data_IF_821064049949
#
_entry.id   IF_821064049949
#
_cell.length_a   1.000
_cell.length_b   1.000
_cell.length_c   1.000
_cell.angle_alpha   90.00
_cell.angle_beta   90.00
_cell.angle_gamma   90.00
#
_symmetry.space_group_name_H-M   'P 1'
#
loop_
_entity.id
_entity.type
_entity.pdbx_description
1 polymer ?
#
# COMPACT_ATOMS: atom_id res chain seq x y z
N UNK A 1 -19.56 10.37 -20.96
CA UNK A 1 -20.38 10.39 -20.32
C UNK A 1 -19.95 11.19 -19.06
N UNK A 2 -21.47 10.82 -18.02
CA UNK A 2 -21.30 12.46 -16.97
C UNK A 2 -21.39 11.11 -15.94
N UNK A 3 -20.01 11.69 -15.16
CA UNK A 3 -19.81 10.54 -14.30
C UNK A 3 -19.43 11.68 -12.66
N UNK A 4 -20.55 11.18 -11.74
CA UNK A 4 -20.09 11.88 -10.47
C UNK A 4 -19.70 11.03 -9.43
N UNK A 5 -18.22 10.85 -8.65
CA UNK A 5 -17.96 10.67 -7.70
C UNK A 5 -18.42 11.10 -6.18
N UNK A 6 -18.84 9.90 -5.40
CA UNK A 6 -19.36 10.45 -4.18
C UNK A 6 -17.77 9.89 -3.46
N UNK A 7 -17.79 10.49 -2.60
CA UNK A 7 -16.26 10.94 -1.74
C UNK A 7 -15.16 10.81 -2.92
N UNK A 8 -14.79 11.98 -3.52
CA UNK A 8 -14.44 12.09 -4.41
C UNK A 8 -12.39 12.39 -4.05
N UNK A 9 -12.43 12.93 -2.64
CA UNK A 9 -11.05 13.08 -1.99
C UNK A 9 -10.38 12.22 -1.81
N UNK A 10 -10.90 10.90 -1.54
CA UNK A 10 -10.00 9.55 -1.41
C UNK A 10 -8.79 9.35 -1.82
N UNK A 11 -7.58 9.39 -1.38
CA UNK A 11 -6.61 8.64 -2.37
C UNK A 11 -6.55 7.98 -3.51
N UNK A 12 -7.19 7.04 -3.87
CA UNK A 12 -7.67 6.90 -5.25
C UNK A 12 -8.52 7.35 -5.91
N UNK A 13 -9.91 7.90 -5.62
CA UNK A 13 -10.81 8.30 -5.74
C UNK A 13 -10.79 9.55 -6.74
N UNK A 14 -9.59 10.33 -6.17
CA UNK A 14 -9.23 11.79 -6.98
C UNK A 14 -8.42 11.66 -8.13
N UNK A 15 -7.86 10.54 -7.97
CA UNK A 15 -6.46 10.18 -9.37
C UNK A 15 -7.46 9.63 -10.19
N UNK A 16 -8.29 8.60 -9.59
CA UNK A 16 -9.25 8.32 -11.05
C UNK A 16 -10.22 9.49 -11.44
N UNK A 17 -10.70 10.61 -10.76
CA UNK A 17 -11.49 11.62 -10.84
C UNK A 17 -10.85 12.67 -12.15
N UNK A 18 -9.23 12.50 -11.79
CA UNK A 18 -8.36 13.09 -12.63
C UNK A 18 -8.62 12.45 -14.30
N UNK A 19 -8.37 11.21 -13.85
CA UNK A 19 -8.03 10.27 -15.10
C UNK A 19 -9.30 9.97 -15.76
N UNK A 20 -10.23 10.29 -15.41
CA UNK A 20 -11.67 10.16 -16.28
C UNK A 20 -12.15 11.39 -16.93
N UNK A 21 -11.61 12.49 -16.46
CA UNK A 21 -11.51 13.89 -17.40
C UNK A 21 -10.49 13.76 -18.10
N UNK A 22 -9.05 12.90 -18.17
CA UNK A 22 -8.39 13.40 -19.22
C UNK A 22 -8.68 12.04 -20.64
N UNK A 23 -9.50 10.85 -20.10
CA UNK A 23 -10.28 10.37 -20.95
C UNK A 23 -11.50 11.11 -21.68
N UNK A 24 -11.59 12.33 -21.65
CA UNK A 24 -12.75 13.13 -21.85
C UNK A 24 -14.23 12.90 -21.43
N UNK A 25 -14.26 12.62 -20.18
CA UNK A 25 -15.55 12.01 -19.43
C UNK A 25 -16.17 14.01 -18.46
N UNK A 26 -17.17 14.23 -18.64
CA UNK A 26 -17.61 14.84 -17.94
C UNK A 26 -17.67 14.63 -16.50
N UNK A 27 -17.05 15.34 -15.71
CA UNK A 27 -16.85 14.84 -14.40
C UNK A 27 -16.98 15.38 -13.05
N UNK A 28 -17.90 15.39 -12.38
CA UNK A 28 -18.01 15.91 -10.56
C UNK A 28 -17.93 15.20 -9.63
N UNK A 29 -17.90 15.84 -8.16
CA UNK A 29 -17.72 15.11 -7.56
C UNK A 29 -18.53 15.81 -6.14
N UNK A 30 -18.17 15.31 -5.16
CA UNK A 30 -18.26 15.39 -3.37
C UNK A 30 -17.45 14.91 -2.31
N UNK A 31 -17.64 15.60 -1.35
CA UNK A 31 -17.03 15.09 -0.29
C UNK A 31 -16.71 15.82 0.68
N UNK A 32 -17.36 15.51 1.85
CA UNK A 32 -17.74 15.88 3.85
C UNK A 32 -16.04 16.90 3.52
N UNK A 33 -15.24 16.30 3.62
CA UNK A 33 -13.83 17.22 3.86
C UNK A 33 -12.76 16.49 2.92
N UNK A 34 -11.99 17.45 2.16
CA UNK A 34 -10.49 17.07 1.11
C UNK A 34 -9.23 17.30 2.22
N UNK A 35 -8.47 16.31 1.74
CA UNK A 35 -7.26 16.76 2.32
C UNK A 35 -6.15 17.13 1.67
N UNK A 36 -4.56 17.33 1.95
CA UNK A 36 -3.50 17.41 0.46
C UNK A 36 -2.97 15.83 0.86
N UNK A 37 -2.66 15.49 -0.57
CA UNK A 37 -2.21 16.11 -1.54
C UNK A 37 -3.87 15.92 -2.68
N UNK A 38 -4.74 15.17 -2.40
CA UNK A 38 -6.27 15.63 -3.31
C UNK A 38 -6.64 17.07 -3.21
N UNK A 39 -6.60 18.05 -2.04
CA UNK A 39 -6.90 19.16 -2.41
C UNK A 39 -6.69 20.24 -3.25
N UNK A 40 -4.87 20.12 -3.45
CA UNK A 40 -4.40 20.95 -4.27
C UNK A 40 -4.54 20.20 -5.71
N UNK A 41 -4.33 18.84 -5.43
CA UNK A 41 -4.46 18.31 -7.18
C UNK A 41 -5.93 18.42 -7.83
N UNK A 42 -6.92 18.24 -7.18
CA UNK A 42 -8.62 18.18 -7.42
C UNK A 42 -8.57 20.10 -8.39
N UNK A 43 -7.98 21.11 -7.14
CA UNK A 43 -8.25 22.06 -7.39
C UNK A 43 -7.29 22.12 -8.89
N UNK A 44 -6.39 22.09 -9.11
CA UNK A 44 -5.69 22.34 -10.06
C UNK A 44 -5.70 21.64 -11.36
N UNK A 45 -7.19 20.51 -10.94
CA UNK A 45 -7.88 20.03 -12.26
C UNK A 45 -9.17 20.79 -12.79
N UNK A 46 -9.14 21.32 -11.85
CA UNK A 46 -10.60 21.99 -12.18
C UNK A 46 -11.53 21.04 -11.44
N UNK A 47 -11.66 20.24 -10.55
CA UNK A 47 -12.49 19.37 -9.94
C UNK A 47 -13.23 19.35 -8.62
N UNK A 48 -12.40 19.75 -7.97
CA UNK A 48 -12.38 20.78 -6.66
C UNK A 48 -13.92 20.81 -6.60
N UNK A 49 -14.85 20.16 -5.24
CA UNK A 49 -16.35 21.09 -5.35
C UNK A 49 -16.63 22.06 -4.77
N UNK A 50 -17.16 22.77 -5.49
CA UNK A 50 -17.49 24.25 -5.06
C UNK A 50 -17.33 24.05 -3.63
N UNK A 51 -18.32 23.88 -3.31
CA UNK A 51 -19.04 23.71 -1.56
C UNK A 51 -18.60 21.97 -1.01
N UNK A 52 -17.59 21.73 0.45
CA UNK A 52 -17.80 20.70 1.04
C UNK A 52 -19.14 20.35 1.69
N UNK A 53 -19.11 19.11 1.58
CA UNK A 53 -20.46 18.27 2.63
C UNK A 53 -21.38 17.98 1.18
N UNK A 54 -22.30 16.88 1.63
CA UNK A 54 -23.40 16.48 0.61
C UNK A 54 -24.32 17.43 0.48
N UNK A 55 -24.56 17.11 -0.72
CA UNK A 55 -25.96 17.75 -1.33
C UNK A 55 -26.62 17.11 -2.28
N UNK A 56 -27.60 16.39 -2.17
CA UNK A 56 -29.09 15.26 -3.21
C UNK A 56 -28.64 16.34 -4.44
N UNK A 57 -29.30 17.79 -4.23
CA UNK A 57 -29.19 18.12 -5.50
C UNK A 57 -28.49 18.09 -6.92
N UNK A 58 -26.86 18.00 -6.04
CA UNK A 58 -25.93 17.12 -7.22
C UNK A 58 -26.18 16.28 -7.92
N UNK A 59 -26.97 15.51 -7.83
CA UNK A 59 -27.15 13.78 -8.41
C UNK A 59 -28.57 14.08 -9.14
N UNK A 60 -28.59 13.99 -10.36
CA UNK A 60 -29.65 13.78 -11.65
C UNK A 60 -29.71 13.29 -12.34
N UNK A 61 -30.89 12.99 -13.25
CA UNK A 61 -31.09 12.17 -13.93
C UNK A 61 -30.38 12.00 -15.50
N UNK A 62 -29.98 13.05 -15.75
CA UNK A 62 -28.63 13.05 -16.66
C UNK A 62 -27.03 12.79 -16.35
N UNK A 63 -27.30 11.75 -15.47
CA UNK A 63 -25.59 11.27 -14.85
C UNK A 63 -25.67 10.05 -15.16
N UNK A 64 -24.40 9.72 -15.93
CA UNK A 64 -24.36 8.21 -16.41
C UNK A 64 -24.11 7.25 -15.49
N UNK A 65 -23.36 7.83 -14.45
CA UNK A 65 -22.62 6.80 -13.56
C UNK A 65 -22.31 7.20 -12.26
N UNK A 66 -22.49 6.65 -10.98
CA UNK A 66 -22.05 7.49 -9.80
C UNK A 66 -20.76 6.17 -9.70
N UNK A 67 -19.84 7.13 -9.25
CA UNK A 67 -18.87 6.27 -8.32
C UNK A 67 -18.68 6.53 -7.22
N UNK A 68 -18.77 5.10 -6.21
CA UNK A 68 -18.75 5.26 -5.25
C UNK A 68 -17.54 4.82 -3.88
N UNK A 69 -17.39 6.54 -3.33
CA UNK A 69 -16.00 5.88 -2.49
C UNK A 69 -16.41 4.76 -1.09
N UNK A 70 -15.63 4.21 -0.93
CA UNK A 70 -15.72 4.12 0.71
C UNK A 70 -16.01 4.73 2.00
N UNK A 71 -15.65 5.90 1.84
CA UNK A 71 -16.19 7.01 3.09
C UNK A 71 -17.45 7.16 3.21
N UNK A 72 -18.20 7.09 1.77
CA UNK A 72 -19.46 7.24 1.79
C UNK A 72 -19.97 6.84 2.70
N UNK A 73 -20.97 6.68 3.19
CA UNK A 73 -22.07 5.53 4.70
C UNK A 73 -23.27 5.68 3.50
N UNK A 74 -23.75 4.66 3.81
CA UNK A 74 -25.17 4.41 3.17
C UNK A 74 -26.73 5.62 3.44
N UNK A 75 -26.53 6.25 4.19
CA UNK A 75 -27.33 7.84 5.02
C UNK A 75 -26.84 8.69 4.27
N UNK A 76 -26.05 8.66 3.23
CA UNK A 76 -25.33 9.58 2.21
C UNK A 76 -26.32 10.11 1.63
N UNK A 77 -26.65 11.69 1.05
CA UNK A 77 -28.29 11.99 0.72
C UNK A 77 -27.92 12.08 -0.58
N UNK A 78 -26.30 11.99 -1.16
CA UNK A 78 -26.62 11.78 -3.09
C UNK A 78 -26.53 10.74 -3.55
N UNK A 79 -25.97 9.57 -2.39
CA UNK A 79 -26.00 8.17 -2.68
C UNK A 79 -27.50 7.53 -2.66
N UNK A 80 -28.50 7.97 -1.86
CA UNK A 80 -29.98 7.80 -1.45
C UNK A 80 -30.53 8.57 -2.90
N UNK A 81 -30.13 9.79 -3.05
CA UNK A 81 -30.55 10.05 -4.14
C UNK A 81 -30.21 9.46 -5.59
N UNK A 82 -29.04 8.78 -6.09
CA UNK A 82 -28.58 7.88 -7.23
C UNK A 82 -29.47 6.46 -7.21
N UNK A 83 -29.74 5.92 -5.76
CA UNK A 83 -30.68 5.23 -5.97
C UNK A 83 -32.12 5.39 -6.21
N UNK A 84 -32.49 6.40 -5.65
CA UNK A 84 -34.37 6.74 -6.11
C UNK A 84 -34.05 6.92 -7.35
N UNK A 85 -33.55 7.12 -8.26
CA UNK A 85 -33.50 7.58 -9.33
C UNK A 85 -33.11 6.59 -10.46
N UNK A 86 -32.35 5.45 -10.09
CA UNK A 86 -32.74 4.29 -10.74
C UNK A 86 -30.47 4.15 -11.47
N UNK A 87 -29.89 5.18 -11.15
CA UNK A 87 -28.72 5.48 -11.39
C UNK A 87 -27.78 4.11 -11.59
N UNK A 88 -27.18 3.82 -12.68
CA UNK A 88 -25.67 3.07 -12.27
C UNK A 88 -24.58 3.40 -11.05
N UNK A 89 -24.81 2.77 -10.27
CA UNK A 89 -23.72 2.92 -9.09
C UNK A 89 -23.10 1.95 -9.24
N UNK A 90 -21.52 2.37 -9.11
CA UNK A 90 -20.50 1.23 -8.78
C UNK A 90 -19.70 1.44 -7.92
N UNK A 91 -18.44 0.81 -7.53
CA UNK A 91 -17.52 0.97 -6.53
C UNK A 91 -16.40 1.72 -7.62
N UNK A 92 -15.21 1.90 -7.31
CA UNK A 92 -13.72 2.27 -8.10
C UNK A 92 -13.50 0.96 -8.66
N UNK A 93 -13.17 -0.14 -7.68
CA UNK A 93 -12.34 -1.67 -8.35
C UNK A 93 -13.86 -1.94 -9.10
N UNK A 94 -15.06 -2.25 -9.01
CA UNK A 94 -15.54 -2.40 -10.53
C UNK A 94 -15.50 -1.78 -11.91
N UNK A 95 -15.77 -0.51 -11.36
CA UNK A 95 -15.38 0.52 -12.62
C UNK A 95 -14.28 -0.02 -13.22
N UNK A 96 -12.98 -0.41 -12.83
CA UNK A 96 -11.33 -0.69 -12.88
C UNK A 96 -11.45 -1.76 -13.86
N UNK A 97 -12.10 -2.95 -13.34
CA UNK A 97 -12.18 -4.30 -13.12
C UNK A 97 -13.25 -4.25 -14.87
N UNK A 98 -14.33 -3.09 -14.79
CA UNK A 98 -14.24 -3.71 -16.31
C UNK A 98 -14.38 -2.79 -17.35
N UNK A 99 -13.61 -2.15 -16.96
CA UNK A 99 -12.61 -1.51 -18.21
C UNK A 99 -11.24 -2.08 -18.54
N UNK A 100 -10.46 -3.00 -17.46
CA UNK A 100 -9.58 -3.71 -17.88
C UNK A 100 -10.15 -5.29 -18.29
N UNK A 101 -11.28 -5.41 -18.20
CA UNK A 101 -12.02 -6.82 -18.67
C UNK A 101 -11.28 -7.69 -19.52
N UNK A 102 -10.92 -6.97 -20.92
CA UNK A 102 -10.36 -7.86 -22.05
C UNK A 102 -8.49 -7.32 -21.77
N UNK A 103 -7.93 -7.00 -21.33
CA UNK A 103 -6.66 -7.15 -21.41
C UNK A 103 -6.18 -7.98 -20.13
N UNK A 104 -5.18 -8.48 -20.55
CA UNK A 104 -3.89 -9.13 -19.84
C UNK A 104 -3.57 -8.46 -18.30
N UNK A 105 -4.47 -9.30 -17.30
CA UNK A 105 -4.28 -8.63 -16.55
C UNK A 105 -3.34 -9.19 -15.12
N UNK A 106 -2.20 -8.50 -14.54
CA UNK A 106 -1.71 -8.85 -13.16
C UNK A 106 -1.83 -8.06 -12.31
N UNK A 107 -2.53 -8.42 -11.54
CA UNK A 107 -3.18 -8.69 -9.67
C UNK A 107 -2.03 -8.83 -8.79
N UNK A 108 -1.58 -7.47 -7.93
CA UNK A 108 -0.76 -7.86 -6.82
C UNK A 108 -1.42 -8.08 -5.84
N UNK A 109 -1.60 -8.73 -5.05
CA UNK A 109 -2.54 -9.07 -3.61
C UNK A 109 -1.56 -9.60 -2.88
N UNK A 110 -1.97 -9.81 -1.52
CA UNK A 110 -0.99 -9.67 -0.33
C UNK A 110 -1.32 -9.24 0.77
N UNK A 111 -0.88 -9.27 2.23
CA UNK A 111 -0.80 -8.39 3.03
C UNK A 111 0.62 -7.04 3.07
N UNK A 112 1.30 -7.67 2.50
CA UNK A 112 3.04 -6.97 2.53
C UNK A 112 3.63 -6.73 0.77
N UNK A 113 4.13 -5.55 0.71
CA UNK A 113 4.83 -5.76 -0.52
C UNK A 113 4.02 -5.50 -1.91
N UNK A 114 2.58 -5.23 -1.25
CA UNK A 114 1.57 -5.11 -2.79
C UNK A 114 2.44 -3.94 -3.42
N UNK A 115 2.32 -3.01 -3.26
CA UNK A 115 2.60 -1.41 -4.14
C UNK A 115 3.99 -1.70 -4.39
N UNK A 116 5.22 -2.38 -3.57
CA UNK A 116 6.06 -1.96 -4.19
C UNK A 116 6.34 -3.15 -5.17
N UNK A 117 6.19 -4.43 -5.04
CA UNK A 117 5.69 -5.19 -6.69
C UNK A 117 5.22 -4.78 -7.44
N UNK A 118 4.10 -3.63 -7.42
CA UNK A 118 3.44 -2.95 -8.50
C UNK A 118 4.14 -2.04 -9.02
N UNK A 119 4.86 -1.14 -8.23
CA UNK A 119 5.42 -0.33 -8.69
C UNK A 119 6.76 -0.78 -9.41
N UNK A 120 7.54 -1.84 -8.63
CA UNK A 120 8.85 -2.72 -9.85
C UNK A 120 7.92 -2.76 -10.72
N UNK A 121 7.10 -3.50 -11.14
CA UNK A 121 6.19 -3.72 -12.55
C UNK A 121 6.35 -2.82 -13.40
N UNK A 122 5.37 -1.63 -13.07
CA UNK A 122 5.36 -0.64 -13.92
C UNK A 122 6.63 -0.06 -14.11
N UNK A 123 7.68 0.27 -13.66
CA UNK A 123 8.85 1.04 -13.68
C UNK A 123 9.27 0.35 -14.82
N UNK A 124 9.79 -1.41 -14.27
CA UNK A 124 10.48 -2.01 -15.78
C UNK A 124 9.64 -2.15 -17.03
N UNK A 125 8.34 -1.78 -17.14
CA UNK A 125 7.25 -1.98 -18.36
C UNK A 125 7.55 -0.48 -18.78
N UNK A 126 7.17 0.55 -18.37
CA UNK A 126 7.86 1.76 -18.66
C UNK A 126 8.82 1.93 -19.03
N UNK A 127 10.36 1.64 -18.77
CA UNK A 127 11.68 1.81 -18.79
C UNK A 127 11.77 0.38 -20.15
N UNK A 128 11.05 -0.35 -20.33
CA UNK A 128 10.88 -1.26 -21.74
C UNK A 128 9.55 -0.73 -22.93
N UNK A 129 9.51 0.18 -22.74
CA UNK A 129 8.04 1.32 -23.52
C UNK A 129 6.98 0.61 -23.96
N UNK A 130 6.34 -0.27 -22.73
CA UNK A 130 5.62 -1.83 -22.95
C UNK A 130 4.05 -0.74 -22.26
N UNK A 131 3.15 -0.49 -23.07
CA UNK A 131 2.08 0.31 -22.71
C UNK A 131 1.11 -0.57 -22.31
N UNK A 132 0.69 -0.32 -20.51
CA UNK A 132 0.43 -0.46 -19.76
C UNK A 132 -1.22 0.51 -18.96
N UNK A 133 -2.30 -0.14 -18.62
CA UNK A 133 -3.01 0.35 -17.51
C UNK A 133 -2.33 0.14 -16.15
N UNK A 134 -2.95 0.94 -14.59
CA UNK A 134 -2.51 0.80 -13.75
C UNK A 134 -3.57 1.69 -12.63
N UNK A 135 -3.66 0.74 -11.89
CA UNK A 135 -3.97 0.99 -10.34
C UNK A 135 -2.93 0.49 -9.43
N UNK A 136 -2.89 1.77 -8.60
CA UNK A 136 -1.59 1.23 -7.57
C UNK A 136 -1.90 2.23 -6.04
N UNK A 137 -1.25 1.62 -4.44
CA UNK A 137 -1.57 2.49 -4.29
C UNK A 137 -1.23 3.57 -3.19
N UNK A 138 -0.04 3.86 -3.63
CA UNK A 138 0.73 5.37 -4.20
C UNK A 138 1.31 5.89 -4.86
N UNK A 139 1.57 6.78 -4.76
CA UNK A 139 2.86 7.23 -6.27
C UNK A 139 3.84 7.14 -6.22
N UNK A 140 4.64 7.25 -7.59
CA UNK A 140 5.66 6.25 -7.80
C UNK A 140 6.26 7.33 -8.75
N UNK A 141 7.38 7.54 -8.45
CA UNK A 141 8.85 8.89 -9.06
C UNK A 141 8.16 8.00 -10.66
N UNK A 142 7.98 9.14 -11.44
CA UNK A 142 8.08 8.79 -13.05
C UNK A 142 6.09 8.46 -13.36
N UNK A 143 5.31 8.26 -12.62
CA UNK A 143 3.86 8.58 -12.76
C UNK A 143 3.01 9.38 -12.48
N UNK A 144 2.41 10.32 -12.91
CA UNK A 144 1.92 11.54 -12.04
C UNK A 144 0.24 11.27 -11.41
N UNK A 145 0.24 9.97 -11.89
CA UNK A 145 -1.10 9.24 -10.74
C UNK A 145 -1.13 7.94 -10.16
N UNK A 146 -2.09 7.38 -10.01
CA UNK A 146 -2.19 6.24 -9.19
C UNK A 146 -3.28 5.37 -10.20
N UNK A 147 -3.84 5.83 -10.19
CA UNK A 147 -4.51 5.09 -12.11
C UNK A 147 -4.43 5.99 -13.53
N UNK A 148 -3.98 4.88 -14.06
CA UNK A 148 -4.01 5.15 -15.37
C UNK A 148 -4.81 4.14 -16.56
N UNK A 149 -5.91 4.58 -17.45
CA UNK A 149 -6.55 3.67 -18.37
C UNK A 149 -6.74 4.46 -19.44
N UNK A 150 -6.40 3.36 -20.38
CA UNK A 150 -6.19 3.56 -22.18
C UNK A 150 -7.34 2.26 -22.89
N UNK A 151 -7.36 2.74 -24.14
CA UNK A 151 -8.34 1.69 -24.90
C UNK A 151 -7.21 0.78 -25.64
N UNK A 152 -6.07 1.40 -26.04
CA UNK A 152 -5.07 0.88 -26.71
C UNK A 152 -3.75 -0.60 -25.95
N UNK A 153 -3.82 -0.18 -24.00
CA UNK A 153 -3.06 -0.59 -23.65
C UNK A 153 -3.45 -2.51 -23.45
N UNK A 154 -2.53 -3.38 -23.34
CA UNK A 154 -3.31 -4.51 -23.86
C UNK A 154 -2.84 -5.07 -22.22
N UNK A 155 -1.80 -4.34 -21.70
CA UNK A 155 -1.57 -4.99 -20.25
C UNK A 155 -2.55 -4.31 -19.44
N UNK A 156 -2.78 -5.00 -17.98
CA UNK A 156 -2.96 -3.86 -16.82
C UNK A 156 -1.93 -4.41 -15.73
N UNK A 157 -1.51 -3.43 -15.10
CA UNK A 157 -1.02 -4.11 -13.85
C UNK A 157 -1.95 -3.01 -12.10
N UNK A 158 -2.59 -4.11 -11.57
CA UNK A 158 -3.48 -3.40 -10.46
C UNK A 158 -3.10 -4.09 -9.16
N UNK A 159 -2.67 -3.25 -8.23
CA UNK A 159 -2.78 -3.55 -6.87
C UNK A 159 -3.95 -4.07 -6.18
N UNK A 160 -4.62 -5.24 -6.01
CA UNK A 160 -5.10 -6.06 -5.46
C UNK A 160 -5.32 -5.81 -3.86
N UNK A 161 -6.26 -4.80 -3.45
CA UNK A 161 -6.33 -4.89 -2.17
C UNK A 161 -7.38 -5.62 -1.29
N UNK A 162 -6.90 -6.30 -0.26
CA UNK A 162 -7.68 -7.16 0.58
C UNK A 162 -8.95 -5.92 1.38
N UNK A 163 -9.01 -4.70 1.34
CA UNK A 163 -9.92 -4.17 1.92
C UNK A 163 -11.04 -4.11 1.20
N UNK A 164 -12.37 -3.91 1.72
CA UNK A 164 -13.77 -3.80 1.12
C UNK A 164 -13.99 -2.69 -0.31
N UNK A 165 -15.15 -2.87 -0.82
CA UNK A 165 -15.07 -1.91 -2.52
C UNK A 165 -15.70 -0.90 -2.08
N UNK A 166 -16.74 -0.97 -1.59
CA UNK A 166 -17.63 0.32 -0.96
C UNK A 166 -18.59 -0.24 0.29
N UNK A 167 -19.30 0.57 0.94
CA UNK A 167 -20.83 0.69 1.41
C UNK A 167 -21.53 -0.56 1.22
N UNK A 168 -21.75 -0.73 0.13
CA UNK A 168 -22.42 -1.22 -1.05
C UNK A 168 -22.57 -2.53 -1.34
N UNK A 169 -20.88 -3.19 -1.39
CA UNK A 169 -20.15 -3.71 -1.42
C UNK A 169 -18.93 -4.52 -1.08
N UNK A 170 -19.63 -5.12 0.27
CA UNK A 170 -18.55 -5.60 1.44
C UNK A 170 -17.17 -6.89 0.17
N UNK A 171 -17.40 -7.09 -0.59
CA UNK A 171 -16.12 -8.11 -1.07
C UNK A 171 -14.80 -7.25 -1.20
N UNK A 172 -13.98 -8.24 -0.63
CA UNK A 172 -12.28 -7.10 -1.40
C UNK A 172 -12.05 -6.64 -2.60
N UNK A 173 -11.56 -5.63 -2.91
CA UNK A 173 -11.63 -5.48 -4.17
C UNK A 173 -10.46 -6.44 -5.45
N UNK A 174 -9.57 -6.61 -4.74
CA UNK A 174 -9.12 -8.03 -5.35
C UNK A 174 -10.27 -9.15 -5.51
N UNK A 175 -11.27 -9.11 -5.51
CA UNK A 175 -12.23 -10.10 -6.06
C UNK A 175 -12.77 -9.40 -7.27
N UNK A 176 -12.54 -8.09 -7.56
CA UNK A 176 -13.20 -7.96 -9.13
C UNK A 176 -12.16 -7.82 -10.25
N UNK A 177 -11.00 -7.89 -9.82
CA UNK A 177 -9.97 -7.70 -11.63
C UNK A 177 -9.72 -8.99 -12.02
N UNK A 178 -9.99 -10.07 -11.46
CA UNK A 178 -10.09 -11.74 -12.24
C UNK A 178 -8.38 -11.80 -12.76
N UNK A 179 -7.53 -12.02 -12.29
CA UNK A 179 -6.11 -12.03 -12.74
C UNK A 179 -5.56 -12.92 -13.61
N UNK A 180 -5.51 -12.38 -14.42
CA UNK A 180 -4.61 -13.50 -15.17
C UNK A 180 -3.25 -14.07 -14.89
N UNK A 181 -2.69 -13.23 -14.08
CA UNK A 181 -1.39 -13.64 -13.49
C UNK A 181 -1.65 -13.05 -12.28
N UNK A 182 -1.58 -13.73 -10.99
CA UNK A 182 -1.92 -13.17 -9.69
C UNK A 182 -0.35 -13.35 -8.42
N UNK A 183 -0.28 -12.09 -7.95
CA UNK A 183 0.78 -12.36 -7.29
C UNK A 183 -0.16 -12.17 -5.45
N UNK A 184 0.83 -13.12 -4.79
CA UNK A 184 -0.20 -13.25 -3.33
C UNK A 184 1.41 -13.01 -2.73
N UNK A 185 1.60 -12.05 -1.99
CA UNK A 185 2.94 -11.56 -1.41
C UNK A 185 2.65 -12.19 0.41
N UNK A 186 2.18 -12.43 0.39
CA UNK A 186 1.98 -13.13 1.88
C UNK A 186 0.15 -12.81 2.62
N UNK A 187 0.17 -13.94 3.47
CA UNK A 187 -1.32 -13.53 3.82
C UNK A 187 -1.10 -13.30 6.05
N UNK A 188 -0.01 -12.56 5.99
CA UNK A 188 -0.25 -12.16 7.71
C UNK A 188 -1.73 -11.01 7.99
N UNK A 189 -2.02 -11.61 8.70
CA UNK A 189 -3.33 -10.66 9.24
C UNK A 189 -3.31 -9.35 9.43
N UNK A 190 -4.19 -8.36 8.07
CA UNK A 190 -4.33 -7.10 8.78
C UNK A 190 -5.60 -6.90 8.57
N UNK A 191 -5.60 -5.27 8.55
CA UNK A 191 -7.51 -5.21 8.90
C UNK A 191 -8.65 -5.83 9.81
N UNK A 192 -7.99 -5.78 11.20
CA UNK A 192 -8.82 -6.70 12.31
C UNK A 192 -10.25 -5.96 12.05
N UNK A 193 -10.39 -5.00 11.36
CA UNK A 193 -11.94 -4.20 12.27
C UNK A 193 -12.88 -4.52 11.02
N UNK A 194 -12.31 -4.92 10.12
CA UNK A 194 -13.36 -5.59 8.66
C UNK A 194 -13.26 -7.35 9.12
N UNK A 195 -11.55 -7.82 9.36
CA UNK A 195 -11.51 -8.88 9.64
C UNK A 195 -11.80 -9.10 11.12
N UNK A 196 -12.15 -10.18 11.59
CA UNK A 196 -11.92 -9.98 13.01
C UNK A 196 -11.38 -11.36 13.63
N UNK A 197 -11.20 -12.00 12.84
CA UNK A 197 -10.80 -13.77 12.27
C UNK A 197 -9.74 -14.09 11.70
N UNK A 198 -8.25 -13.94 11.88
CA UNK A 198 -7.35 -14.68 10.59
C UNK A 198 -8.30 -15.79 9.97
N UNK A 199 -8.74 -16.57 10.25
CA UNK A 199 -9.27 -17.25 9.13
C UNK A 199 -10.73 -16.90 8.28
N UNK A 200 -11.34 -15.37 8.95
CA UNK A 200 -12.38 -15.05 7.53
C UNK A 200 -11.24 -14.32 6.94
N UNK A 201 -10.10 -13.39 7.37
CA UNK A 201 -8.46 -12.53 6.37
C UNK A 201 -8.65 -13.76 5.46
N UNK A 202 -8.31 -15.25 5.44
CA UNK A 202 -7.74 -15.93 5.07
C UNK A 202 -9.10 -16.59 3.91
N UNK A 203 -10.09 -16.43 4.04
CA UNK A 203 -11.32 -16.91 3.21
C UNK A 203 -11.07 -16.16 2.11
N UNK A 204 -10.79 -14.80 2.24
CA UNK A 204 -11.13 -14.24 1.15
C UNK A 204 -9.71 -14.54 0.60
N UNK A 205 -8.69 -15.03 0.81
CA UNK A 205 -7.76 -15.86 -0.41
C UNK A 205 -8.21 -16.67 -0.99
N UNK A 206 -9.19 -17.70 -0.48
CA UNK A 206 -9.37 -19.12 -0.70
C UNK A 206 -10.52 -17.83 -1.71
N UNK A 207 -11.55 -17.48 -1.45
CA UNK A 207 -12.39 -16.85 -2.54
C UNK A 207 -12.05 -16.22 -3.88
N UNK A 208 -10.70 -15.85 -3.90
CA UNK A 208 -9.87 -15.16 -4.91
C UNK A 208 -9.59 -15.94 -5.87
N UNK A 209 -8.42 -17.07 -5.20
CA UNK A 209 -8.22 -18.16 -5.97
C UNK A 209 -9.57 -19.02 -6.57
N UNK A 210 -10.48 -19.58 -6.18
CA UNK A 210 -12.08 -20.07 -6.70
C UNK A 210 -12.16 -19.45 -7.84
N UNK A 211 -11.94 -18.05 -7.60
CA UNK A 211 -12.70 -17.31 -8.91
C UNK A 211 -11.72 -17.09 -10.18
N UNK A 212 -10.88 -17.61 -9.83
CA UNK A 212 -9.98 -17.32 -11.36
C UNK A 212 -10.02 -18.50 -12.41
N UNK A 213 -9.89 -18.22 -13.67
CA UNK A 213 -9.89 -19.28 -14.54
C UNK A 213 -9.29 -20.44 -14.54
N UNK A 214 -9.01 -21.02 -15.23
CA UNK A 214 -8.55 -22.26 -15.53
C UNK A 214 -6.90 -22.41 -15.90
N UNK A 215 -6.64 -21.30 -16.41
CA UNK A 215 -5.74 -21.13 -17.14
C UNK A 215 -4.81 -20.08 -16.52
N UNK A 216 -5.69 -19.08 -15.44
CA UNK A 216 -4.31 -18.18 -14.28
C UNK A 216 -3.26 -18.80 -13.99
N UNK A 217 -2.24 -17.95 -13.68
CA UNK A 217 -1.50 -17.82 -12.78
C UNK A 217 -0.81 -17.60 -11.60
N UNK A 218 -0.31 -18.24 -10.96
CA UNK A 218 -0.39 -17.91 -9.12
C UNK A 218 1.42 -17.61 -9.26
N UNK A 219 1.37 -16.73 -8.57
CA UNK A 219 2.85 -16.20 -8.21
C UNK A 219 2.97 -15.93 -6.60
N UNK A 220 3.85 -16.62 -5.95
CA UNK A 220 3.46 -16.86 -4.36
C UNK A 220 4.67 -16.83 -3.52
N UNK A 221 4.66 -16.02 -2.34
CA UNK A 221 5.61 -16.25 -1.54
C UNK A 221 5.93 -17.64 -0.68
N UNK A 222 7.05 -18.43 -1.14
CA UNK A 222 6.89 -19.80 -0.44
C UNK A 222 7.54 -19.63 1.00
N UNK A 223 8.20 -18.42 1.48
CA UNK A 223 8.32 -18.84 2.85
C UNK A 223 7.35 -18.86 3.69
N UNK A 224 5.97 -18.09 3.35
CA UNK A 224 4.57 -18.10 4.18
C UNK A 224 4.22 -19.17 4.42
N UNK A 225 4.10 -19.98 5.31
CA UNK A 225 3.60 -21.00 5.79
C UNK A 225 2.48 -21.72 5.41
N UNK A 226 1.51 -20.09 5.87
CA UNK A 226 0.05 -20.40 5.20
C UNK A 226 -0.49 -20.12 4.32
N UNK A 227 0.13 -19.39 3.41
CA UNK A 227 0.25 -19.25 1.57
C UNK A 227 0.71 -20.44 1.37
N UNK A 228 1.84 -20.84 1.88
CA UNK A 228 2.06 -22.66 1.03
C UNK A 228 0.83 -23.22 1.33
N UNK A 229 -0.01 -23.54 2.53
CA UNK A 229 -0.93 -24.30 2.84
C UNK A 229 -1.86 -23.77 1.63
N UNK A 230 -2.75 -22.69 1.58
CA UNK A 230 -3.82 -22.34 0.96
C UNK A 230 -3.52 -23.17 -0.88
N UNK A 231 -2.46 -22.58 -1.11
CA UNK A 231 -1.94 -23.43 -2.69
C UNK A 231 -1.92 -24.63 -2.59
N UNK A 232 -1.48 -25.52 -1.38
CA UNK A 232 -2.27 -26.95 -1.96
C UNK A 232 -3.83 -27.24 -2.10
N UNK A 233 -3.97 -26.69 -1.56
CA UNK A 233 -5.56 -26.26 -1.27
C UNK A 233 -6.29 -26.15 -2.51
N UNK A 234 -5.62 -24.69 -3.15
CA UNK A 234 -6.47 -23.96 -4.42
C UNK A 234 -6.96 -24.80 -5.59
N UNK A 235 -7.33 -24.48 -6.23
CA UNK A 235 -7.80 -24.62 -7.72
C UNK A 235 -6.31 -25.36 -8.72
N UNK A 236 -6.59 -25.68 -9.53
CA UNK A 236 -5.58 -26.78 -10.18
C UNK A 236 -5.74 -25.18 -11.07
N UNK A 237 -4.12 -24.90 -11.04
CA UNK A 237 -3.61 -23.81 -11.91
C UNK A 237 -2.23 -23.50 -12.07
N UNK A 238 -1.83 -22.77 -12.83
CA UNK A 238 -0.11 -22.50 -12.75
C UNK A 238 0.63 -21.86 -11.38
N UNK A 239 1.46 -22.55 -10.44
CA UNK A 239 1.38 -21.93 -9.72
C UNK A 239 3.27 -22.00 -9.38
N UNK A 240 3.78 -20.74 -9.22
CA UNK A 240 5.68 -20.39 -9.04
C UNK A 240 5.67 -20.03 -7.70
N UNK A 241 6.36 -20.80 -6.96
CA UNK A 241 7.16 -20.42 -5.44
C UNK A 241 8.27 -19.34 -5.95
N UNK A 242 7.98 -18.21 -5.05
CA UNK A 242 9.35 -17.50 -4.98
C UNK A 242 10.04 -17.01 -4.12
N UNK A 243 11.33 -16.99 -3.48
CA UNK A 243 12.19 -16.73 -2.54
C UNK A 243 12.74 -15.43 -3.24
N UNK A 244 13.61 -14.67 -2.08
CA UNK A 244 14.19 -13.59 -2.24
C UNK A 244 15.58 -13.74 -2.81
N UNK A 245 15.53 -12.90 -4.29
CA UNK A 245 17.10 -13.03 -4.69
C UNK A 245 18.07 -13.33 -3.80
N UNK A 246 19.20 -13.46 -4.37
CA UNK A 246 20.15 -13.76 -3.92
C UNK A 246 20.83 -12.59 -3.83
N UNK A 247 21.73 -11.82 -2.76
CA UNK A 247 22.39 -10.79 -2.45
C UNK A 247 23.81 -10.88 -2.63
N UNK A 248 24.39 -9.63 -3.53
CA UNK A 248 25.76 -9.50 -4.00
C UNK A 248 26.29 -8.22 -3.88
N UNK A 249 27.29 -7.80 -3.58
CA UNK A 249 27.24 -6.63 -2.94
C UNK A 249 27.46 -5.37 -3.67
N UNK A 250 27.05 -5.34 -5.38
CA UNK A 250 26.07 -4.50 -5.94
C UNK A 250 24.44 -4.35 -6.06
N UNK A 251 23.91 -5.66 -5.51
CA UNK A 251 22.56 -5.65 -6.16
C UNK A 251 21.93 -7.14 -6.04
N UNK A 252 21.99 -8.06 -6.63
CA UNK A 252 21.30 -9.64 -6.84
C UNK A 252 22.34 -9.89 -7.64
N UNK A 253 21.89 -11.61 -8.03
CA UNK A 253 22.41 -12.72 -8.46
C UNK A 253 21.38 -13.58 -8.82
N UNK A 254 21.24 -13.34 -10.25
CA UNK A 254 20.25 -14.37 -10.92
C UNK A 254 20.74 -15.34 -12.29
N UNK A 255 20.42 -16.75 -11.75
CA UNK A 255 20.88 -17.66 -12.75
C UNK A 255 22.62 -17.39 -12.72
N UNK A 256 23.31 -17.30 -12.16
CA UNK A 256 24.99 -16.79 -12.29
C UNK A 256 25.13 -15.59 -12.22
N UNK A 257 24.73 -15.01 -12.56
CA UNK A 257 24.50 -13.12 -13.33
C UNK A 257 24.48 -12.55 -12.37
N UNK A 258 25.11 -11.41 -11.51
CA UNK A 258 25.16 -10.55 -11.05
C UNK A 258 24.49 -9.26 -11.90
N UNK A 259 23.32 -8.32 -11.46
CA UNK A 259 22.38 -7.44 -12.06
C UNK A 259 22.85 -6.34 -10.57
N UNK A 260 23.26 -4.86 -10.74
CA UNK A 260 23.27 -4.14 -10.02
C UNK A 260 22.00 -3.51 -9.83
N UNK A 261 21.73 -2.81 -9.04
CA UNK A 261 20.38 -2.37 -8.29
C UNK A 261 20.49 -1.90 -7.06
N UNK A 262 19.47 -0.87 -6.65
CA UNK A 262 19.67 -0.12 -5.24
C UNK A 262 18.17 -0.83 -4.43
N UNK A 263 17.71 -1.91 -4.71
CA UNK A 263 16.67 -2.79 -4.25
C UNK A 263 17.58 -3.77 -3.60
N UNK A 264 17.42 -3.42 -1.58
CA UNK A 264 17.86 -3.93 -0.57
C UNK A 264 16.79 -4.70 0.22
N UNK A 265 17.67 -5.53 1.57
CA UNK A 265 16.51 -6.32 2.26
C UNK A 265 16.20 -7.39 2.07
N UNK A 266 15.79 -8.28 2.14
CA UNK A 266 15.13 -9.47 1.64
C UNK A 266 13.80 -9.75 1.38
N UNK A 267 13.04 -8.92 2.09
CA UNK A 267 11.47 -8.85 1.50
C UNK A 267 11.65 -8.05 -0.10
N UNK A 268 12.18 -7.13 0.02
CA UNK A 268 12.22 -5.79 -1.33
C UNK A 268 13.19 -6.83 -2.44
N UNK A 269 13.65 -7.83 -2.46
CA UNK A 269 14.49 -8.83 -3.19
C UNK A 269 13.76 -10.17 -3.61
N UNK A 270 12.36 -10.14 -2.48
CA UNK A 270 11.15 -11.26 -2.84
C UNK A 270 10.47 -10.41 -3.80
N UNK A 271 9.82 -8.77 -2.87
CA UNK A 271 8.85 -8.18 -4.17
C UNK A 271 9.48 -8.30 -5.57
N UNK A 272 11.08 -7.95 -6.06
CA UNK A 272 11.36 -8.19 -7.02
C UNK A 272 11.25 -9.50 -7.43
N UNK A 273 11.75 -10.09 -7.54
CA UNK A 273 11.60 -11.56 -7.87
C UNK A 273 10.10 -12.13 -8.53
N UNK A 274 9.39 -11.90 -7.43
CA UNK A 274 7.87 -11.60 -7.64
C UNK A 274 7.55 -10.96 -9.39
N UNK A 275 8.05 -9.58 -9.40
CA UNK A 275 7.66 -9.04 -10.04
C UNK A 275 8.35 -9.23 -11.08
N UNK A 276 9.40 -9.84 -11.54
CA UNK A 276 10.23 -9.98 -12.56
C UNK A 276 9.33 -11.94 -13.17
N UNK A 277 9.04 -12.62 -12.49
CA UNK A 277 7.94 -13.69 -12.36
C UNK A 277 6.88 -13.83 -13.15
N UNK A 278 6.35 -11.95 -12.71
CA UNK A 278 5.35 -11.84 -13.23
C UNK A 278 5.20 -11.03 -14.92
N UNK A 279 6.03 -10.17 -14.85
CA UNK A 279 7.03 -9.88 -16.42
C UNK A 279 7.25 -10.80 -17.11
N UNK A 280 7.84 -12.09 -16.91
CA UNK A 280 8.32 -12.86 -17.91
C UNK A 280 6.38 -13.28 -18.23
N UNK A 281 5.75 -13.49 -17.78
CA UNK A 281 4.26 -14.07 -17.50
C UNK A 281 3.45 -13.09 -19.24
N UNK A 282 3.95 -12.28 -19.31
CA UNK A 282 3.52 -11.12 -20.40
C UNK A 282 4.39 -11.42 -21.12
N UNK A 283 5.46 -12.28 -20.78
CA UNK A 283 6.85 -12.05 -22.63
C UNK A 283 7.70 -11.27 -22.64
N UNK A 284 8.15 -10.39 -21.23
CA UNK A 284 9.38 -9.72 -21.03
C UNK A 284 10.10 -11.22 -20.66
N UNK A 285 11.77 -10.66 -20.80
CA UNK A 285 13.00 -11.93 -20.61
C UNK A 285 13.46 -11.35 -19.43
N UNK A 286 13.60 -12.10 -18.44
CA UNK A 286 14.38 -11.89 -16.81
C UNK A 286 15.23 -11.08 -17.51
N UNK A 287 16.53 -10.98 -18.16
CA UNK A 287 17.46 -10.25 -18.17
C UNK A 287 17.12 -8.65 -18.54
N UNK A 288 16.21 -8.47 -19.44
CA UNK A 288 15.46 -7.32 -19.79
C UNK A 288 15.09 -6.62 -18.94
N UNK A 289 14.40 -7.51 -17.60
CA UNK A 289 13.63 -6.59 -16.66
C UNK A 289 14.76 -6.45 -15.58
N UNK A 290 15.88 -7.14 -15.56
CA UNK A 290 16.52 -6.97 -14.50
C UNK A 290 17.28 -5.54 -14.85
N UNK A 291 17.91 -5.47 -16.17
CA UNK A 291 18.26 -4.38 -16.58
C UNK A 291 17.60 -2.86 -16.36
N UNK A 292 16.30 -2.90 -16.19
CA UNK A 292 15.45 -1.97 -16.61
C UNK A 292 15.46 -1.50 -15.40
N UNK A 293 15.29 -2.66 -14.07
CA UNK A 293 14.87 -2.19 -12.83
C UNK A 293 16.08 -1.49 -11.87
N UNK A 294 17.32 -1.51 -12.43
CA UNK A 294 18.86 -0.83 -12.19
C UNK A 294 18.31 -0.19 -11.10
N UNK A 295 18.06 1.00 -12.03
CA UNK A 295 17.69 2.51 -11.33
C UNK A 295 16.57 2.83 -10.81
N UNK A 296 16.22 1.79 -10.05
CA UNK A 296 15.14 1.95 -9.49
C UNK A 296 15.05 2.39 -7.84
N UNK A 297 14.68 3.33 -7.46
CA UNK A 297 14.66 3.98 -6.39
C UNK A 297 13.84 3.69 -4.86
N UNK A 298 12.67 2.98 -5.45
CA UNK A 298 11.67 3.09 -4.50
C UNK A 298 10.47 3.26 -4.89
N UNK A 299 9.43 3.17 -3.82
CA UNK A 299 8.20 4.06 -3.76
C UNK A 299 8.28 4.97 -2.59
N UNK A 300 7.26 6.22 -3.00
CA UNK A 300 7.48 7.25 -1.79
C UNK A 300 7.11 6.19 -0.38
N UNK A 301 7.34 6.77 0.57
CA UNK A 301 7.60 6.45 2.04
C UNK A 301 7.40 4.70 2.10
N UNK A 302 7.78 4.26 1.28
CA UNK A 302 8.66 2.70 1.37
C UNK A 302 10.12 2.65 1.48
N UNK A 303 10.91 2.55 2.61
CA UNK A 303 11.69 2.43 2.95
C UNK A 303 12.97 3.33 2.00
N UNK A 304 12.84 4.45 1.87
CA UNK A 304 12.96 5.72 0.58
C UNK A 304 14.02 6.47 1.78
N UNK A 305 15.68 6.62 1.11
CA UNK A 305 16.59 7.61 1.83
C UNK A 305 15.89 9.20 1.55
N UNK A 306 15.43 9.61 2.94
CA UNK A 306 15.40 11.41 3.05
C UNK A 306 16.46 11.85 3.26
N UNK A 307 17.75 11.79 3.64
CA UNK A 307 19.02 12.15 3.39
C UNK A 307 19.97 11.03 3.71
N UNK A 308 20.94 11.63 3.11
CA UNK A 308 22.32 11.12 3.46
C UNK A 308 23.12 11.33 4.32
N UNK A 309 23.17 12.82 4.96
CA UNK A 309 23.79 13.11 5.71
C UNK A 309 22.85 14.01 6.99
N UNK A 310 22.56 13.23 8.07
CA UNK A 310 22.57 11.92 8.71
C UNK A 310 21.97 10.70 7.44
N UNK A 311 21.94 9.65 7.72
CA UNK A 311 21.32 8.64 6.97
C UNK A 311 20.25 8.71 7.60
N UNK A 312 18.84 9.28 6.60
CA UNK A 312 17.46 9.11 7.29
C UNK A 312 17.03 8.46 6.20
N UNK A 313 16.01 7.21 6.94
CA UNK A 313 15.15 6.59 5.41
C UNK A 313 13.89 7.12 6.19
N UNK A 314 12.41 6.94 5.96
CA UNK A 314 11.37 6.61 5.84
C UNK A 314 10.78 5.79 4.95
N UNK A 315 9.47 4.93 5.90
CA UNK A 315 9.03 3.61 5.97
C UNK A 315 7.64 3.78 6.11
N UNK A 316 6.96 3.19 5.11
CA UNK A 316 5.38 3.20 6.20
C UNK A 316 4.83 1.79 6.92
N UNK A 317 5.90 1.02 7.40
CA UNK A 317 6.22 0.19 8.41
C UNK A 317 5.15 0.30 9.79
N UNK A 318 3.97 -0.11 9.68
CA UNK A 318 3.26 0.04 11.21
C UNK A 318 3.07 -1.43 11.70
N UNK A 319 2.92 -2.18 11.29
CA UNK A 319 2.74 -3.70 11.35
C UNK A 319 3.81 -4.43 11.82
N UNK A 320 3.72 -5.75 13.05
CA UNK A 320 4.76 -5.77 13.22
C UNK A 320 5.19 -6.87 12.31
N UNK A 321 4.87 -7.27 11.50
CA UNK A 321 6.18 -8.19 10.35
C UNK A 321 6.85 -7.20 9.41
N UNK A 322 6.27 -5.74 9.08
CA UNK A 322 6.61 -5.20 8.11
C UNK A 322 7.51 -4.12 9.23
N UNK A 323 7.13 -3.94 10.12
CA UNK A 323 8.49 -3.32 11.07
C UNK A 323 9.68 -4.23 11.08
N UNK A 324 9.57 -5.50 11.21
CA UNK A 324 10.49 -6.54 12.03
C UNK A 324 11.60 -6.63 10.30
N UNK A 325 10.75 -6.27 8.90
CA UNK A 325 11.38 -6.57 7.82
C UNK A 325 12.05 -5.54 7.29
N UNK A 326 11.44 -4.18 7.84
CA UNK A 326 12.25 -2.78 7.29
C UNK A 326 13.28 -2.93 8.35
N UNK A 327 13.28 -3.14 9.31
CA UNK A 327 14.77 -2.59 10.80
C UNK A 327 15.74 -4.19 10.06
N UNK A 328 15.03 -5.27 9.51
CA UNK A 328 16.48 -6.23 9.27
C UNK A 328 16.88 -5.68 8.06
N UNK A 329 16.40 -5.13 6.80
CA UNK A 329 16.55 -4.85 5.70
C UNK A 329 17.97 -3.64 5.74
N UNK A 330 17.64 -2.78 7.18
CA UNK A 330 18.17 -1.97 7.15
C UNK A 330 19.60 -2.25 8.38
N UNK A 331 19.45 -3.27 9.10
CA UNK A 331 20.41 -3.32 9.62
C UNK A 331 21.46 -4.86 8.65
N UNK A 332 20.80 -5.19 7.83
CA UNK A 332 21.49 -6.39 6.56
C UNK A 332 22.55 -4.89 5.55
N UNK A 333 21.81 -4.38 5.35
CA UNK A 333 23.08 -2.91 4.64
C UNK A 333 23.65 -2.04 5.44
N UNK A 334 23.76 -1.94 6.52
CA UNK A 334 24.73 -1.52 7.76
C UNK A 334 24.90 -2.18 9.13
N UNK A 335 25.52 -3.23 8.81
CA UNK A 335 25.42 -4.23 9.62
C UNK A 335 26.19 -3.56 10.96
N UNK A 336 27.17 -2.38 10.83
CA UNK A 336 27.72 -2.28 11.56
C UNK A 336 27.58 -1.01 12.59
N UNK A 337 26.80 0.02 11.64
CA UNK A 337 26.72 1.23 11.92
C UNK A 337 25.21 1.44 13.47
N UNK A 338 25.39 2.09 14.05
CA UNK A 338 24.33 2.69 15.19
C UNK A 338 22.88 2.84 14.33
N UNK A 339 21.58 1.92 14.89
CA UNK A 339 20.55 2.65 14.17
C UNK A 339 19.29 2.77 15.49
N UNK A 340 18.87 3.89 14.93
CA UNK A 340 17.46 4.39 15.73
C UNK A 340 16.65 3.85 15.03
N UNK A 341 15.41 3.90 15.86
CA UNK A 341 14.57 2.98 14.52
C UNK A 341 13.46 4.14 15.78
N UNK A 342 12.48 4.79 14.86
CA UNK A 342 11.41 5.74 15.74
C UNK A 342 10.35 5.36 14.63
N UNK A 343 9.10 4.11 15.33
CA UNK A 343 7.63 4.02 15.33
C UNK A 343 7.02 4.70 15.62
N UNK A 344 6.22 5.14 15.09
CA UNK A 344 4.01 5.95 15.24
C UNK A 344 3.61 4.59 15.47
N UNK A 345 3.11 4.45 16.61
CA UNK A 345 1.37 3.30 16.30
C UNK A 345 0.50 4.44 15.88
N UNK A 346 0.20 3.83 14.82
CA UNK A 346 -1.33 5.07 14.42
C UNK A 346 -2.54 4.22 13.90
N UNK A 347 -2.32 2.69 13.20
CA UNK A 347 -3.65 2.47 12.84
C UNK A 347 -4.28 1.95 13.77
N UNK A 348 -5.60 1.20 13.47
CA UNK A 348 -6.57 0.57 14.39
C UNK A 348 -5.96 -0.47 15.72
N UNK A 349 -5.25 -1.18 14.33
CA UNK A 349 -4.79 -2.34 14.75
C UNK A 349 -3.60 -2.43 15.82
N UNK A 350 -1.88 -1.32 15.51
CA UNK A 350 -1.45 -0.90 15.97
C UNK A 350 -1.66 -0.07 17.58
N UNK A 351 -2.65 0.08 17.89
CA UNK A 351 -3.40 1.14 19.18
C UNK A 351 -4.08 -0.14 19.67
N UNK A 352 -4.51 -1.23 19.42
CA UNK A 352 -5.07 -1.75 19.89
C UNK A 352 -4.59 -3.17 21.20
N UNK A 353 -5.18 -3.20 22.16
CA UNK A 353 -3.89 -3.82 23.36
C UNK A 353 -4.12 -5.82 23.25
N UNK A 354 -4.77 -5.77 22.20
CA UNK A 354 -4.91 -7.29 22.09
C UNK A 354 -3.75 -7.51 20.81
N UNK A 355 -3.39 -6.49 20.05
CA UNK A 355 -2.73 -6.86 18.93
C UNK A 355 -1.26 -6.17 19.44
N UNK A 356 -1.08 -5.23 20.36
CA UNK A 356 0.43 -4.67 20.59
C UNK A 356 1.41 -5.41 20.94
N UNK A 357 1.03 -7.23 21.49
CA UNK A 357 2.39 -8.03 22.22
C UNK A 357 2.30 -8.76 20.85
N UNK A 358 1.92 -8.18 19.75
CA UNK A 358 2.85 -9.05 18.23
C UNK A 358 3.60 -8.35 17.98
N UNK A 359 4.06 -7.09 18.64
CA UNK A 359 5.59 -6.63 17.71
C UNK A 359 7.00 -6.59 19.12
N UNK A 360 6.59 -8.00 19.86
CA UNK A 360 7.72 -8.03 20.53
C UNK A 360 8.91 -8.93 19.01
N UNK A 361 10.02 -8.34 19.57
CA UNK A 361 11.18 -8.96 18.79
C UNK A 361 11.00 -8.04 17.13
N UNK A 362 9.84 -7.30 17.56
CA UNK A 362 9.84 -6.79 15.62
C UNK A 362 11.04 -5.65 15.33
N UNK A 363 11.59 -5.07 16.70
CA UNK A 363 12.24 -4.01 16.36
C UNK A 363 14.18 -4.62 17.32
N UNK A 364 14.43 -6.00 16.98
CA UNK A 364 15.41 -6.26 17.85
C UNK A 364 16.96 -6.05 17.00
N UNK A 365 16.64 -5.42 15.95
CA UNK A 365 18.14 -5.31 14.84
C UNK A 365 17.93 -3.88 14.86
N UNK A 366 17.27 -3.03 15.57
CA UNK A 366 18.03 -1.79 16.29
C UNK A 366 18.56 -1.43 17.63
N UNK A 367 19.29 -0.76 17.62
CA UNK A 367 20.55 -0.40 18.73
C UNK A 367 19.63 0.38 19.91
N UNK A 368 18.90 1.40 19.47
CA UNK A 368 18.07 2.63 20.16
C UNK A 368 16.97 2.39 19.49
N UNK A 369 15.62 2.38 20.62
CA UNK A 369 13.72 2.48 19.83
C UNK A 369 13.22 3.65 20.20
N UNK A 370 12.43 4.15 19.61
CA UNK A 370 11.64 5.42 19.95
C UNK A 370 10.65 5.01 19.71
N UNK A 371 8.87 4.73 20.75
CA UNK A 371 7.87 4.52 20.39
C UNK A 371 6.98 5.58 20.89
N UNK A 372 6.24 5.98 19.95
CA UNK A 372 5.41 7.21 19.89
C UNK A 372 3.81 6.69 19.43
N UNK A 373 3.10 7.27 20.44
CA UNK A 373 1.54 7.13 19.83
C UNK A 373 0.63 8.79 20.24
N UNK A 374 -0.07 9.21 19.69
CA UNK A 374 -1.14 10.14 20.30
C UNK A 374 -2.48 9.41 21.26
N UNK A 375 -2.53 9.72 22.24
CA UNK A 375 -3.73 9.11 22.80
C UNK A 375 -5.40 9.98 22.23
N UNK A 376 -5.16 10.99 21.51
CA UNK A 376 -6.28 11.84 20.96
C UNK A 376 -6.65 10.49 19.91
N UNK A 377 -5.50 9.68 19.22
CA UNK A 377 -5.79 9.47 17.85
C UNK A 377 -6.55 7.85 18.55
N UNK A 378 -6.38 7.28 19.64
CA UNK A 378 -6.94 6.27 20.27
C UNK A 378 -8.56 6.68 20.81
N UNK A 379 -8.40 7.58 21.12
CA UNK A 379 -9.86 8.12 21.25
C UNK A 379 -10.69 8.61 20.23
N UNK A 380 -10.32 8.82 19.03
CA UNK A 380 -10.58 9.03 17.74
C UNK A 380 -10.93 7.63 17.33
N UNK A 381 -10.57 6.52 17.25
CA UNK A 381 -10.57 5.17 16.73
C UNK A 381 -11.98 4.39 17.97
N UNK A 382 -12.02 5.69 18.59
CA UNK A 382 -13.11 4.72 19.81
C UNK A 382 -12.42 3.56 20.35
N UNK A 383 -10.82 3.18 20.61
CA UNK A 383 -10.19 2.16 21.82
C UNK A 383 -10.30 2.85 23.09
N UNK A 384 -9.55 1.31 23.93
CA UNK A 384 -9.46 1.63 24.91
C UNK A 384 -8.16 2.35 25.23
N UNK A 385 -7.84 3.15 26.06
CA UNK A 385 -6.87 3.55 26.43
C UNK A 385 -5.53 2.71 26.79
N UNK A 386 -4.66 2.81 26.10
CA UNK A 386 -3.09 2.16 26.04
C UNK A 386 -2.40 2.99 27.38
N UNK A 387 -1.46 2.24 27.89
CA UNK A 387 -0.28 2.93 29.06
C UNK A 387 0.68 2.99 28.03
N UNK A 388 2.18 4.03 28.64
CA UNK A 388 3.34 3.70 27.64
C UNK A 388 4.02 2.36 28.74
N UNK A 389 3.71 2.15 29.49
CA UNK A 389 4.61 1.03 30.29
C UNK A 389 3.85 -0.70 29.57
N UNK A 390 2.75 -0.31 29.49
CA UNK A 390 2.34 -1.35 28.82
C UNK A 390 2.64 -1.94 27.47
N UNK A 391 2.46 -0.96 26.41
CA UNK A 391 3.65 -0.73 25.38
C UNK A 391 4.99 -1.25 25.53
N UNK A 392 5.50 -0.50 26.63
CA UNK A 392 6.76 -0.85 26.77
C UNK A 392 7.24 -2.48 26.89
N UNK A 393 6.26 -3.22 27.73
CA UNK A 393 6.36 -4.04 28.24
C UNK A 393 6.15 -5.18 26.91
N UNK A 394 5.43 -5.07 26.16
CA UNK A 394 4.99 -5.67 25.16
C UNK A 394 5.98 -5.67 24.04
N UNK A 395 6.64 -4.60 23.72
CA UNK A 395 7.74 -4.39 22.51
C UNK A 395 8.85 -5.39 23.13
N UNK A 396 9.45 -5.30 24.22
CA UNK A 396 10.25 -6.74 24.99
C UNK A 396 11.76 -6.23 24.65
N UNK A 397 12.30 -4.73 24.04
CA UNK A 397 13.04 -4.05 23.87
C UNK A 397 13.79 -3.36 24.66
N UNK A 398 15.12 -3.97 24.88
CA UNK A 398 16.35 -3.35 25.93
C UNK A 398 16.75 -2.02 25.89
N UNK A 399 16.54 -1.47 24.68
CA UNK A 399 16.77 -0.05 24.64
C UNK A 399 15.27 0.61 24.11
N UNK A 400 14.69 0.48 25.08
CA UNK A 400 13.27 1.33 24.18
C UNK A 400 12.93 2.74 25.11
N UNK A 401 12.55 3.55 24.54
CA UNK A 401 11.35 4.52 25.20
C UNK A 401 10.03 4.74 24.14
N UNK A 402 9.11 4.08 25.19
CA UNK A 402 7.75 5.08 24.52
C UNK A 402 7.55 6.27 25.48
N UNK A 403 6.56 7.13 24.02
CA UNK A 403 6.21 8.47 24.45
C UNK A 403 4.63 8.64 23.69
N UNK A 404 3.84 9.39 24.61
CA UNK A 404 2.38 9.41 24.36
C UNK A 404 2.05 11.42 23.83
N UNK A 405 3.15 12.54 23.63
CA UNK A 405 3.14 13.67 23.80
C UNK A 405 3.84 13.52 22.43
N UNK A 406 3.88 14.74 21.85
CA UNK A 406 4.74 15.38 20.70
C UNK A 406 5.82 16.37 21.32
N UNK A 407 5.71 16.73 22.21
CA UNK A 407 6.86 17.45 22.70
C UNK A 407 7.79 16.46 23.44
N UNK A 408 7.40 15.82 24.02
CA UNK A 408 8.28 14.43 24.31
C UNK A 408 9.19 13.89 23.38
N UNK A 409 8.54 13.69 22.46
CA UNK A 409 9.53 13.09 21.32
C UNK A 409 9.81 14.34 20.48
N UNK A 410 9.42 15.45 20.75
CA UNK A 410 10.64 16.42 19.81
C UNK A 410 11.79 16.39 20.57
N UNK A 411 11.45 16.37 22.09
CA UNK A 411 12.96 16.56 23.21
C UNK A 411 13.78 15.72 22.71
N UNK A 412 13.51 14.64 22.85
CA UNK A 412 14.49 13.12 22.42
C UNK A 412 14.62 12.80 21.46
N UNK A 413 13.91 13.13 19.87
CA UNK A 413 14.91 13.57 18.92
C UNK A 413 16.05 14.47 18.92
N UNK A 414 15.38 15.51 19.69
CA UNK A 414 16.55 16.76 19.41
C UNK A 414 18.02 15.94 20.25
N UNK A 415 17.91 15.22 21.79
CA UNK A 415 18.48 14.82 22.18
C UNK A 415 19.38 13.84 21.83
N UNK A 416 18.78 13.29 20.81
CA UNK A 416 19.63 11.59 19.96
C UNK A 416 20.27 12.22 18.51
N UNK A 417 20.36 13.40 18.45
CA UNK A 417 20.70 14.24 17.17
C UNK A 417 22.51 13.73 17.27
N UNK A 418 22.79 13.39 15.97
CA UNK A 418 23.97 13.00 15.81
C UNK A 418 24.75 11.46 16.53
N UNK A 419 24.09 11.12 17.17
CA UNK A 419 24.28 9.61 18.20
C UNK A 419 24.48 8.80 17.49
N UNK A 420 23.36 9.03 16.05
CA UNK A 420 23.17 7.35 15.34
C UNK A 420 23.60 7.95 13.64
N UNK A 421 24.25 6.71 13.20
CA UNK A 421 24.43 7.20 11.86
C UNK A 421 22.98 6.88 10.95
N UNK A 422 22.71 5.70 11.27
CA UNK A 422 21.16 5.74 10.93
C UNK A 422 19.96 5.87 11.39
N UNK A 423 19.36 6.69 10.93
CA UNK A 423 17.91 7.10 11.53
C UNK A 423 16.48 6.48 10.74
N UNK A 424 15.96 5.39 10.80
CA UNK A 424 14.80 4.97 10.56
C UNK A 424 13.16 5.37 11.03
N UNK A 425 12.33 6.18 10.18
CA UNK A 425 11.09 6.35 10.20
C UNK A 425 10.37 5.80 9.89
N UNK A 426 9.84 5.03 10.61
CA UNK A 426 8.30 4.15 10.27
C UNK A 426 6.60 4.82 10.84
N UNK A 427 6.21 5.10 10.32
CA UNK A 427 5.13 5.51 10.24
C UNK A 427 3.86 5.24 9.29
N UNK A 428 2.48 5.16 9.18
CA UNK A 428 1.34 4.96 8.52
C UNK A 428 0.67 6.40 8.73
N UNK A 429 1.10 7.25 10.18
CA UNK A 429 0.56 8.15 10.22
C UNK A 429 1.61 9.53 10.02
N UNK A 430 1.64 10.68 10.55
CA UNK A 430 2.20 11.47 10.52
C UNK A 430 3.01 12.79 11.82
N UNK A 431 3.67 11.34 12.73
CA UNK A 431 4.43 11.53 13.85
C UNK A 431 4.27 12.85 14.75
N UNK A 432 2.14 13.27 14.89
CA UNK A 432 1.55 14.42 15.16
C UNK A 432 1.73 15.58 14.75
N UNK A 433 1.99 15.61 13.61
CA UNK A 433 1.92 16.68 12.46
C UNK A 433 3.60 17.27 12.62
N UNK A 434 4.34 16.48 12.92
CA UNK A 434 6.51 16.93 13.26
C UNK A 434 6.61 16.12 12.16
N UNK A 435 7.73 16.45 11.71
CA UNK A 435 8.76 16.30 10.67
C UNK A 435 9.91 16.04 11.41
N UNK A 436 9.89 14.56 11.98
CA UNK A 436 11.31 13.76 12.28
C UNK A 436 12.42 13.84 12.03
N UNK A 437 12.29 13.93 10.58
CA UNK A 437 13.89 14.01 9.71
C UNK A 437 14.02 15.54 10.06
N UNK A 438 13.52 16.76 9.94
CA UNK A 438 14.25 17.85 10.58
C UNK A 438 14.42 18.26 11.92
N UNK A 439 14.25 17.51 12.79
CA UNK A 439 14.97 17.01 14.01
C UNK A 439 16.21 16.33 14.16
N UNK A 440 16.14 15.39 13.37
CA UNK A 440 17.13 14.57 13.58
C UNK A 440 18.50 15.32 12.62
N UNK A 441 18.57 15.91 11.26
CA UNK A 441 19.50 16.96 10.70
C UNK A 441 20.11 17.48 11.84
N UNK A 442 21.32 17.92 10.97
CA UNK A 442 22.07 19.10 11.99
C UNK A 442 21.60 20.65 11.71
#
# INVERSE_FOLDING_TARGET
MIIHLIAIGGSIMHNLAMELQALGHRVTGSDDEIYEPALSRLSASGLLPQQMGWDASRVSEDIDLIILGMHAQLDNPELQKAQELGLRIESFPEYIADHIATKKKIVVTGSHGKTSTTAMIMYALNKLGISFDYLVGGLIDGFDRMVRLSDDAKVAVVEGDEYLSSRLDDRPKMLHYKGNVVITTGVAWDHMNVFPTYDSYLTQFRKLYQSMDDDAIVIYDQRDEELVQLMKSAPIFQKYGYDPLEHCTEGIVYQGQEYATGVFGAHNRANLHAAMLACVQIGVEPKDFLTAIADFTGVDKRLTLVSDDPIIYRDFAHAPSKVKATVSAVRERYAHSKILAVLELHTYSSLNAEFIPQYAGALEAADRVLVFYDPKVVDLKRLPPVSVGFIADSFAHSNLTVVDRVEDLKSILQQLRGQHEINLLMSSGNFGNIKPEELIKN
#
